data_IF_520723771563
#
_entry.id   IF_520723771563
#
_cell.length_a   1.000
_cell.length_b   1.000
_cell.length_c   1.000
_cell.angle_alpha   90.00
_cell.angle_beta   90.00
_cell.angle_gamma   90.00
#
_symmetry.space_group_name_H-M   'P 1'
#
loop_
_entity.id
_entity.type
_entity.pdbx_description
1 polymer ?
#
# COMPACT_ATOMS: atom_id res chain seq x y z
N UNK A 1 -5.43 -8.84 27.50
CA UNK A 1 -4.07 -8.28 27.53
C UNK A 1 -4.52 -7.25 26.18
N UNK A 2 -5.45 -5.62 27.23
CA UNK A 2 -5.64 -4.80 26.44
C UNK A 2 -6.00 -4.21 24.82
N UNK A 3 -7.12 -4.00 24.62
CA UNK A 3 -7.24 -3.57 23.17
C UNK A 3 -7.24 -2.00 23.12
N UNK A 4 -6.41 -1.81 23.85
CA UNK A 4 -6.69 0.06 23.49
C UNK A 4 -5.41 0.68 22.26
N UNK A 5 -5.27 -0.06 21.18
CA UNK A 5 -4.62 0.52 20.18
C UNK A 5 -5.45 1.01 18.74
N UNK A 6 -6.69 1.24 19.54
CA UNK A 6 -7.39 1.73 18.24
C UNK A 6 -7.92 2.85 18.66
N UNK A 7 -7.04 4.17 18.07
CA UNK A 7 -7.79 5.14 18.15
C UNK A 7 -9.07 5.31 17.31
N UNK A 8 -10.24 5.54 17.61
CA UNK A 8 -11.71 5.40 16.87
C UNK A 8 -11.47 7.02 15.87
N UNK A 9 -10.41 8.07 15.70
CA UNK A 9 -10.06 9.02 15.28
C UNK A 9 -9.72 8.71 13.89
N UNK A 10 -9.21 7.70 13.49
CA UNK A 10 -8.37 6.75 12.26
C UNK A 10 -9.53 6.74 11.35
N UNK A 11 -9.44 7.42 10.04
CA UNK A 11 -10.21 7.34 9.02
C UNK A 11 -9.54 6.67 8.00
N UNK A 12 -10.06 5.93 7.59
CA UNK A 12 -9.86 5.27 5.84
C UNK A 12 -10.89 5.77 4.80
N UNK A 13 -9.86 6.05 3.95
CA UNK A 13 -10.51 6.42 2.74
C UNK A 13 -10.11 6.11 1.39
N UNK A 14 -11.03 5.77 0.46
CA UNK A 14 -10.75 4.76 -0.95
C UNK A 14 -11.08 6.00 -1.90
N UNK A 15 -9.78 6.07 -2.91
CA UNK A 15 -10.09 6.42 -4.51
C UNK A 15 -10.42 5.42 -5.09
N UNK A 16 -11.35 5.59 -6.47
CA UNK A 16 -11.65 4.91 -7.35
C UNK A 16 -11.87 5.50 -8.60
N UNK A 17 -12.31 4.80 -9.78
CA UNK A 17 -12.70 5.72 -11.10
C UNK A 17 -13.17 6.66 -10.64
N UNK A 18 -14.12 6.53 -10.10
CA UNK A 18 -15.45 7.80 -10.06
C UNK A 18 -14.92 8.55 -8.82
N UNK A 19 -14.74 8.11 -7.95
CA UNK A 19 -14.47 9.27 -6.79
C UNK A 19 -13.00 9.08 -6.30
N UNK A 20 -12.47 10.05 -6.21
CA UNK A 20 -11.19 10.91 -5.89
C UNK A 20 -11.60 11.66 -4.57
N UNK A 21 -11.45 10.38 -3.08
CA UNK A 21 -11.88 11.07 -1.70
C UNK A 21 -10.30 11.88 -1.01
N UNK A 22 -9.16 11.58 -1.18
CA UNK A 22 -8.10 12.18 -0.93
C UNK A 22 -6.82 11.88 -1.99
N UNK A 23 -5.41 12.71 -1.60
CA UNK A 23 -4.33 12.85 -2.66
C UNK A 23 -3.28 13.44 -1.42
N UNK A 24 -2.09 12.60 -2.27
CA UNK A 24 -0.59 13.51 -1.43
C UNK A 24 -1.19 14.14 -2.57
N UNK A 25 -0.33 15.82 -1.92
CA UNK A 25 0.43 16.69 -2.72
C UNK A 25 1.56 16.10 -2.74
N UNK A 26 1.86 15.98 -4.31
CA UNK A 26 3.14 15.68 -4.65
C UNK A 26 3.74 16.68 -5.46
N UNK A 27 5.06 16.64 -6.02
CA UNK A 27 5.64 17.78 -6.48
C UNK A 27 5.36 17.96 -8.04
N UNK A 28 4.90 16.30 -8.60
CA UNK A 28 4.51 16.46 -9.96
C UNK A 28 2.86 16.65 -10.22
N UNK A 29 1.79 16.81 -8.95
CA UNK A 29 0.92 16.99 -8.74
C UNK A 29 -0.09 15.38 -8.16
N UNK A 30 -1.36 15.63 -7.61
CA UNK A 30 -2.10 14.95 -6.83
C UNK A 30 -1.90 13.68 -7.02
N UNK A 31 -1.41 12.78 -6.36
CA UNK A 31 -1.18 11.85 -5.76
C UNK A 31 -2.44 10.63 -5.42
N UNK A 32 -3.28 9.83 -6.32
CA UNK A 32 -4.23 9.16 -5.07
C UNK A 32 -4.08 7.80 -5.19
N UNK A 33 -3.93 7.09 -3.76
CA UNK A 33 -3.84 5.86 -3.60
C UNK A 33 -5.04 5.44 -3.31
N UNK A 34 -5.00 4.23 -3.87
CA UNK A 34 -6.28 3.47 -3.67
C UNK A 34 -6.91 3.32 -2.64
N UNK A 35 -6.28 3.48 -1.40
CA UNK A 35 -6.90 3.30 0.12
C UNK A 35 -5.63 4.22 0.61
N UNK A 36 -6.06 5.16 1.73
CA UNK A 36 -5.45 5.63 2.73
C UNK A 36 -5.97 5.83 4.04
N UNK A 37 -5.13 5.76 4.84
CA UNK A 37 -5.56 6.05 6.49
C UNK A 37 -5.11 6.62 7.43
N UNK A 38 -5.29 7.82 7.68
CA UNK A 38 -5.10 8.67 8.47
C UNK A 38 -5.20 8.61 9.76
N UNK A 39 -4.46 9.09 10.43
CA UNK A 39 -4.77 9.27 11.69
C UNK A 39 -5.71 10.77 12.22
N UNK A 40 -6.40 11.15 13.30
CA UNK A 40 -7.09 11.86 14.36
C UNK A 40 -6.93 13.22 13.54
N UNK A 41 -5.73 13.47 13.69
CA UNK A 41 -4.80 14.82 13.30
C UNK A 41 -4.92 14.74 11.84
N UNK A 42 -5.17 14.18 11.07
CA UNK A 42 -5.24 14.55 9.46
C UNK A 42 -3.63 13.94 8.80
N UNK A 43 -2.89 13.33 9.44
CA UNK A 43 -1.77 12.53 9.19
C UNK A 43 -1.78 11.55 8.40
N UNK A 44 -0.76 10.69 7.38
CA UNK A 44 -1.33 9.59 6.86
C UNK A 44 -0.48 9.06 7.71
N UNK A 45 -1.54 8.07 7.96
CA UNK A 45 -0.43 6.91 8.53
C UNK A 45 0.04 5.80 7.96
N UNK A 46 -0.47 5.45 6.52
CA UNK A 46 -0.39 3.86 6.12
C UNK A 46 -1.31 4.46 4.47
N UNK A 47 -0.50 3.85 3.72
CA UNK A 47 -1.59 3.50 2.54
C UNK A 47 -1.00 2.55 1.07
N UNK A 48 -2.28 2.14 0.51
CA UNK A 48 -2.28 1.29 -0.27
C UNK A 48 -2.81 1.55 -1.50
N UNK A 49 -1.83 0.57 -2.59
CA UNK A 49 -1.61 1.25 -4.06
C UNK A 49 -2.22 -0.50 -4.75
N UNK A 50 -3.56 -0.54 -5.70
CA UNK A 50 -4.02 -1.83 -6.64
C UNK A 50 -3.61 -1.71 -7.75
N UNK A 51 -2.76 -2.60 -8.05
CA UNK A 51 -2.11 -2.27 -9.58
C UNK A 51 -2.99 -3.22 -10.31
N UNK A 52 -4.11 -2.60 -11.52
CA UNK A 52 -5.03 -3.58 -12.25
C UNK A 52 -4.03 -4.01 -13.01
N UNK A 53 -2.73 -3.72 -14.05
CA UNK A 53 -2.07 -4.24 -14.70
C UNK A 53 -0.78 -5.16 -14.06
N UNK A 54 -0.65 -6.22 -14.82
CA UNK A 54 0.67 -7.28 -14.54
C UNK A 54 1.86 -6.89 -15.14
N UNK A 55 1.45 -5.60 -15.90
CA UNK A 55 3.22 -4.61 -16.49
C UNK A 55 3.09 -3.70 -15.95
N UNK A 56 4.74 -2.91 -15.71
CA UNK A 56 5.19 -2.28 -14.67
C UNK A 56 5.83 -1.16 -15.18
N UNK A 57 5.61 -0.02 -15.69
CA UNK A 57 6.54 0.86 -16.25
C UNK A 57 7.32 1.80 -15.26
N UNK A 58 8.04 2.90 -15.62
CA UNK A 58 8.91 3.20 -15.03
C UNK A 58 8.14 4.68 -14.25
N UNK A 59 6.61 5.02 -14.68
CA UNK A 59 5.61 6.09 -14.20
C UNK A 59 5.43 5.33 -12.96
N UNK A 60 5.10 4.02 -13.13
CA UNK A 60 4.41 3.23 -12.42
C UNK A 60 5.27 3.05 -10.73
N UNK A 61 6.44 2.84 -11.21
CA UNK A 61 7.51 2.84 -10.29
C UNK A 61 7.91 4.14 -9.48
N UNK A 62 7.96 4.92 -10.07
CA UNK A 62 8.08 5.87 -9.28
C UNK A 62 6.89 6.59 -8.85
N UNK A 63 5.82 6.14 -9.17
CA UNK A 63 3.97 6.28 -8.50
C UNK A 63 4.22 5.78 -6.67
N UNK A 64 5.00 4.37 -6.92
CA UNK A 64 5.10 3.30 -6.05
C UNK A 64 6.25 4.81 -4.77
N UNK A 65 7.05 4.55 -5.24
CA UNK A 65 8.19 5.34 -4.44
C UNK A 65 8.13 6.99 -3.81
N UNK A 66 7.28 7.40 -4.96
CA UNK A 66 5.96 8.99 -3.99
C UNK A 66 5.74 8.17 -3.07
N UNK A 67 4.70 7.34 -3.32
CA UNK A 67 3.33 6.68 -2.08
C UNK A 67 3.97 6.07 -1.01
N UNK A 68 5.60 5.43 -1.31
CA UNK A 68 6.19 4.97 -0.09
C UNK A 68 6.74 5.82 0.72
N UNK A 69 7.23 7.03 0.38
CA UNK A 69 8.10 8.51 0.98
C UNK A 69 7.05 9.01 1.34
N UNK A 70 6.08 9.48 0.78
CA UNK A 70 4.71 10.01 1.61
C UNK A 70 3.78 9.57 2.82
N UNK A 71 4.01 8.18 2.56
CA UNK A 71 3.45 7.51 4.20
C UNK A 71 4.01 7.44 4.96
N UNK A 72 3.15 6.79 6.29
CA UNK A 72 3.56 6.71 7.43
C UNK A 72 4.64 5.90 7.44
N UNK A 73 5.61 5.56 8.99
CA UNK A 73 6.33 4.39 9.51
C UNK A 73 5.55 3.67 9.82
N UNK A 74 6.35 2.27 9.57
CA UNK A 74 6.16 1.16 10.41
C UNK A 74 7.36 1.37 11.82
N UNK A 75 7.14 0.00 12.23
CA UNK A 75 8.74 -0.28 12.80
C UNK A 75 9.71 -0.13 12.49
N UNK A 76 10.13 -0.73 11.03
CA UNK A 76 11.69 -1.11 10.35
C UNK A 76 11.15 -0.19 9.08
N UNK A 77 10.18 -0.28 8.55
CA UNK A 77 9.77 0.03 6.75
C UNK A 77 8.63 1.13 7.25
N UNK A 78 8.20 1.81 5.71
CA UNK A 78 7.08 2.39 5.40
C UNK A 78 5.79 1.88 5.15
N UNK A 79 4.93 2.08 5.47
CA UNK A 79 3.45 1.68 6.00
C UNK A 79 2.80 1.77 4.59
N UNK A 80 3.56 1.48 2.91
CA UNK A 80 3.26 1.26 1.82
C UNK A 80 2.64 -0.17 1.76
N UNK A 81 1.96 -0.19 1.32
CA UNK A 81 0.72 -1.84 0.59
C UNK A 81 0.95 -1.81 -0.83
N UNK A 82 1.27 -2.83 -1.21
CA UNK A 82 1.22 -2.88 -3.13
C UNK A 82 0.22 -4.00 -3.05
N UNK A 83 -0.51 -4.16 -3.94
CA UNK A 83 -1.62 -5.23 -4.18
C UNK A 83 -1.28 -5.36 -5.81
N UNK A 84 -0.86 -6.33 -6.37
CA UNK A 84 -0.67 -6.65 -7.55
C UNK A 84 -1.27 -7.93 -8.28
N UNK A 85 -1.53 -7.80 -9.14
CA UNK A 85 -2.22 -9.50 -9.97
C UNK A 85 -1.22 -10.59 -9.82
N UNK A 86 -2.53 -11.79 -9.20
CA UNK A 86 -1.47 -12.80 -9.60
C UNK A 86 -0.22 -13.36 -10.34
N UNK A 87 0.60 -13.50 -10.79
CA UNK A 87 1.93 -13.96 -11.98
C UNK A 87 2.38 -12.39 -12.16
N UNK A 88 2.30 -11.30 -11.39
CA UNK A 88 2.67 -10.20 -11.20
C UNK A 88 3.83 -9.97 -10.04
N UNK A 89 3.87 -11.19 -8.87
CA UNK A 89 4.65 -10.67 -7.61
C UNK A 89 6.31 -10.67 -8.08
N UNK A 90 6.65 -11.57 -8.87
CA UNK A 90 8.34 -11.56 -8.65
C UNK A 90 8.52 -10.58 -9.59
N UNK A 91 7.90 -9.91 -10.72
CA UNK A 91 8.24 -8.48 -11.33
C UNK A 91 8.22 -7.25 -10.38
N UNK A 92 7.33 -6.84 -9.42
CA UNK A 92 6.87 -6.21 -8.59
C UNK A 92 7.90 -5.84 -7.63
N UNK A 93 7.97 -7.06 -6.72
CA UNK A 93 9.09 -7.19 -5.56
C UNK A 93 10.30 -6.68 -5.75
N UNK A 94 10.91 -7.39 -7.29
CA UNK A 94 12.59 -7.41 -8.00
C UNK A 94 12.63 -5.38 -8.37
N UNK A 95 11.45 -4.99 -8.77
CA UNK A 95 11.60 -3.80 -9.25
C UNK A 95 11.39 -2.79 -7.58
N UNK A 96 10.35 -2.59 -6.92
CA UNK A 96 10.86 -2.72 -5.35
C UNK A 96 12.18 -2.34 -4.66
N UNK A 97 12.40 -3.51 -5.02
CA UNK A 97 13.97 -4.27 -4.28
C UNK A 97 15.22 -3.25 -4.96
N UNK A 98 14.75 -3.10 -6.52
CA UNK A 98 15.67 -2.82 -7.08
C UNK A 98 15.93 -1.17 -7.08
N UNK A 99 14.54 -0.74 -6.71
CA UNK A 99 14.55 0.83 -6.56
C UNK A 99 14.64 1.51 -5.23
N UNK A 100 14.78 0.13 -4.07
CA UNK A 100 14.84 0.56 -2.84
C UNK A 100 13.78 1.17 -2.41
N UNK A 101 12.55 0.94 -2.33
CA UNK A 101 11.10 1.09 -2.51
C UNK A 101 11.15 0.34 -1.03
N UNK A 102 10.28 1.00 0.31
CA UNK A 102 10.25 0.72 1.32
C UNK A 102 8.89 0.46 1.77
N UNK A 103 8.27 -0.83 2.00
CA UNK A 103 7.22 -1.93 1.90
C UNK A 103 6.77 -2.65 2.95
N UNK A 104 5.46 -1.89 4.02
CA UNK A 104 4.91 -2.90 4.61
C UNK A 104 4.51 -4.58 4.17
N UNK A 105 4.21 -4.07 3.16
CA UNK A 105 3.47 -5.87 2.52
C UNK A 105 3.18 -5.85 0.88
N UNK A 106 3.63 -6.67 -0.16
CA UNK A 106 3.52 -7.17 -0.78
C UNK A 106 2.35 -8.37 -1.07
N UNK A 107 1.23 -8.00 -1.61
CA UNK A 107 0.24 -9.19 -2.09
C UNK A 107 -0.56 -9.01 -3.51
N UNK A 108 -0.47 -10.40 -3.79
CA UNK A 108 -1.27 -10.42 -4.66
C UNK A 108 -3.30 -10.42 -4.75
N UNK A 109 -3.59 -10.37 -5.82
CA UNK A 109 -5.01 -10.34 -6.05
C UNK A 109 -5.58 -11.24 -7.01
N UNK A 110 -6.71 -11.56 -6.88
CA UNK A 110 -7.24 -12.79 -7.52
C UNK A 110 -8.65 -13.19 -7.63
N UNK A 111 -9.67 -12.84 -8.93
CA UNK A 111 -10.72 -13.09 -8.78
C UNK A 111 -10.67 -14.59 -9.12
N UNK A 112 -11.67 -15.26 -8.10
CA UNK A 112 -11.79 -17.49 -8.13
C UNK A 112 -13.08 -17.19 -7.58
N UNK A 113 -14.04 -17.95 -8.94
CA UNK A 113 -15.49 -18.10 -8.86
C UNK A 113 -16.43 -16.86 -8.15
N UNK A 114 -15.62 -15.55 -8.66
CA UNK A 114 -16.59 -13.90 -8.18
C UNK A 114 -16.01 -13.32 -6.55
N UNK A 115 -14.94 -14.21 -6.10
CA UNK A 115 -14.59 -13.87 -4.96
C UNK A 115 -12.90 -13.22 -5.11
N UNK A 116 -12.72 -11.89 -4.82
CA UNK A 116 -11.81 -11.33 -4.30
C UNK A 116 -10.79 -12.53 -3.43
N UNK A 117 -9.63 -12.94 -3.72
CA UNK A 117 -8.82 -14.12 -3.22
C UNK A 117 -7.09 -12.86 -3.27
N UNK A 118 -6.76 -12.71 -1.98
CA UNK A 118 -5.67 -11.65 -1.63
C UNK A 118 -4.68 -12.82 -0.97
N UNK A 119 -3.00 -13.25 -1.41
CA UNK A 119 -2.41 -13.88 -0.98
C UNK A 119 -1.28 -12.97 -0.38
N UNK A 120 -0.24 -13.21 0.52
CA UNK A 120 0.53 -12.43 1.48
C UNK A 120 1.92 -12.90 0.46
N UNK A 121 2.63 -12.00 -0.38
CA UNK A 121 4.08 -12.38 -1.23
C UNK A 121 5.12 -12.18 -0.05
N UNK A 122 5.00 -10.73 0.27
CA UNK A 122 6.27 -10.49 1.68
C UNK A 122 5.87 -9.76 2.69
N UNK A 123 6.01 -9.01 3.72
CA UNK A 123 5.80 -8.90 4.92
C UNK A 123 6.84 -7.91 5.53
N UNK A 124 7.61 -7.51 5.35
CA UNK A 124 9.28 -6.88 5.93
C UNK A 124 8.86 -7.00 7.25
N UNK A 125 8.16 -5.78 7.65
CA UNK A 125 7.68 -5.65 8.86
C UNK A 125 6.88 -6.44 9.96
N UNK A 126 6.39 -7.80 9.57
CA UNK A 126 6.21 -8.58 10.52
C UNK A 126 7.44 -9.95 10.74
N UNK A 127 7.73 -9.15 12.27
CA UNK A 127 8.41 -10.57 12.89
C UNK A 127 7.07 -11.07 13.43
N UNK A 128 6.59 -12.03 13.14
CA UNK A 128 6.10 -12.95 13.49
C UNK A 128 6.28 -13.85 15.13
N UNK A 129 5.83 -13.40 16.25
CA UNK A 129 5.63 -14.15 17.64
C UNK A 129 4.04 -14.05 18.07
N UNK A 130 3.15 -14.60 17.79
CA UNK A 130 2.03 -15.11 18.01
C UNK A 130 2.57 -15.95 18.77
N UNK A 131 3.00 -16.46 19.92
CA UNK A 131 3.29 -17.88 20.50
C UNK A 131 2.27 -18.08 21.88
#
# INVERSE_FOLDING_TARGET
MDQEDWDESRRTLVNDYRTRCWAFNAPGGDLYPSVVVLNGDGSVRECGEVEMSGEFDAETVERWAAMSRLTGMGERVKKFFLYVPEGAEAEAEALLDANGIEYAGLRTWAIRGGSLVLRPVKTPDMAKDHR
#
